data_IF_117421325332
#
_entry.id   IF_117421325332
#
_cell.length_a   1.000
_cell.length_b   1.000
_cell.length_c   1.000
_cell.angle_alpha   90.00
_cell.angle_beta   90.00
_cell.angle_gamma   90.00
#
_symmetry.space_group_name_H-M   'P 1'
#
loop_
_entity.id
_entity.type
_entity.pdbx_description
1 polymer ?
#
# COMPACT_ATOMS: atom_id res chain seq x y z
N UNK A 1 -13.26 15.00 -61.25
CA UNK A 1 -13.89 14.75 -59.66
C UNK A 1 -13.35 13.98 -59.67
N UNK A 2 -12.17 13.90 -58.75
CA UNK A 2 -11.40 12.72 -57.75
C UNK A 2 -11.66 13.15 -56.36
N UNK A 3 -12.63 12.50 -55.56
CA UNK A 3 -12.94 12.99 -54.89
C UNK A 3 -12.03 12.38 -53.69
N UNK A 4 -11.35 13.29 -52.99
CA UNK A 4 -10.12 12.79 -52.18
C UNK A 4 -11.35 12.99 -50.28
N UNK A 5 -10.77 11.08 -50.54
CA UNK A 5 -10.87 10.93 -49.43
C UNK A 5 -9.98 9.60 -48.48
N UNK A 6 -8.68 10.52 -48.75
CA UNK A 6 -7.63 9.39 -48.31
C UNK A 6 -7.35 10.18 -46.55
N UNK A 7 -7.88 10.94 -46.01
CA UNK A 7 -7.88 11.64 -44.91
C UNK A 7 -9.24 11.62 -44.70
N UNK A 8 -10.03 10.59 -44.24
CA UNK A 8 -10.73 9.94 -43.92
C UNK A 8 -10.29 10.25 -41.89
N UNK A 9 -10.15 10.74 -40.97
CA UNK A 9 -10.01 10.94 -39.60
C UNK A 9 -10.73 10.25 -38.75
N UNK A 10 -10.64 8.67 -39.07
CA UNK A 10 -10.48 7.28 -38.37
C UNK A 10 -10.94 8.51 -36.87
N UNK A 11 -12.68 8.93 -36.77
CA UNK A 11 -12.59 8.87 -35.33
C UNK A 11 -12.27 7.78 -34.18
N UNK A 12 -11.83 7.89 -33.88
CA UNK A 12 -11.57 6.47 -32.69
C UNK A 12 -12.81 6.66 -32.40
N UNK A 13 -13.23 5.02 -32.17
CA UNK A 13 -14.40 4.50 -31.75
C UNK A 13 -14.75 5.01 -30.23
N UNK A 14 -15.86 5.13 -30.16
CA UNK A 14 -16.07 6.39 -28.52
C UNK A 14 -15.39 5.28 -26.92
N UNK A 15 -16.07 3.36 -27.69
CA UNK A 15 -15.09 3.05 -26.91
C UNK A 15 -13.16 3.20 -26.62
N UNK A 16 -12.64 3.45 -27.33
CA UNK A 16 -11.15 3.84 -27.56
C UNK A 16 -10.57 4.82 -27.03
N UNK A 17 -11.79 5.92 -27.11
CA UNK A 17 -11.06 7.77 -26.68
C UNK A 17 -10.26 7.59 -25.38
N UNK A 18 -10.82 6.91 -24.09
CA UNK A 18 -10.29 6.94 -22.76
C UNK A 18 -9.31 5.82 -22.26
N UNK A 19 -8.93 4.89 -23.36
CA UNK A 19 -8.18 3.93 -23.32
C UNK A 19 -6.73 4.11 -22.28
N UNK A 20 -6.01 4.93 -22.74
CA UNK A 20 -4.96 5.20 -21.99
C UNK A 20 -5.44 5.95 -20.29
N UNK A 21 -6.37 6.71 -20.63
CA UNK A 21 -6.60 7.14 -18.97
C UNK A 21 -7.12 6.12 -18.12
N UNK A 22 -8.03 4.64 -18.96
CA UNK A 22 -8.36 3.72 -17.84
C UNK A 22 -7.11 2.78 -17.65
N UNK A 23 -5.85 2.75 -18.57
CA UNK A 23 -5.20 1.82 -18.05
C UNK A 23 -3.83 2.43 -16.61
N UNK A 24 -4.09 3.99 -16.59
CA UNK A 24 -3.45 4.78 -15.49
C UNK A 24 -4.61 4.11 -14.60
N UNK A 25 -5.96 4.16 -15.05
CA UNK A 25 -6.56 4.18 -13.78
C UNK A 25 -6.86 3.08 -12.81
N UNK A 26 -7.15 1.84 -14.01
CA UNK A 26 -6.32 0.19 -13.44
C UNK A 26 -5.02 0.01 -12.98
N UNK A 27 -4.07 0.97 -13.00
CA UNK A 27 -2.87 0.67 -12.66
C UNK A 27 -2.92 1.55 -11.12
N UNK A 28 -3.37 2.98 -11.00
CA UNK A 28 -4.19 3.12 -9.36
C UNK A 28 -4.40 2.36 -8.81
N UNK A 29 -6.00 1.46 -9.42
CA UNK A 29 -6.46 0.58 -8.40
C UNK A 29 -5.83 -0.88 -7.78
N UNK A 30 -4.91 -1.39 -9.04
CA UNK A 30 -4.28 -2.36 -8.31
C UNK A 30 -2.76 -1.91 -7.79
N UNK A 31 -2.56 -0.64 -8.19
CA UNK A 31 -1.42 -0.41 -6.74
C UNK A 31 -1.80 -0.04 -5.29
N UNK A 32 -2.90 0.78 -5.38
CA UNK A 32 -3.78 1.02 -4.41
C UNK A 32 -4.12 0.15 -3.80
N UNK A 33 -4.98 -1.36 -4.03
CA UNK A 33 -5.31 -2.25 -3.46
C UNK A 33 -3.92 -3.15 -3.16
N UNK A 34 -2.89 -3.08 -3.98
CA UNK A 34 -1.61 -3.82 -3.11
C UNK A 34 -1.29 -3.32 -1.66
N UNK A 35 -1.05 -1.63 -1.65
CA UNK A 35 -0.71 -1.05 -0.38
C UNK A 35 -2.22 -1.61 0.73
N UNK A 36 -3.72 -1.57 0.09
CA UNK A 36 -4.35 -2.03 1.21
C UNK A 36 -3.97 -2.94 1.75
N UNK A 37 -3.83 -4.01 0.97
CA UNK A 37 -3.89 -5.63 1.43
C UNK A 37 -2.53 -5.40 2.35
N UNK A 38 -1.50 -4.89 2.09
CA UNK A 38 -0.02 -4.89 2.53
C UNK A 38 -0.42 -4.01 4.06
N UNK A 39 -0.97 -3.12 3.74
CA UNK A 39 -1.40 -1.99 5.43
C UNK A 39 -2.79 -2.91 6.23
N UNK A 40 -3.33 -3.97 5.89
CA UNK A 40 -4.04 -4.59 6.65
C UNK A 40 -3.44 -5.93 7.28
N UNK A 41 -2.38 -5.70 6.68
CA UNK A 41 -0.90 -7.12 7.22
C UNK A 41 -0.79 -6.51 8.28
N UNK A 42 0.28 -5.06 7.60
CA UNK A 42 0.38 -4.14 9.27
C UNK A 42 -0.28 -4.04 10.31
N UNK A 43 -0.88 -3.63 9.94
CA UNK A 43 -2.31 -3.26 11.00
C UNK A 43 -2.53 -4.42 11.87
N UNK A 44 -2.90 -5.28 11.29
CA UNK A 44 -3.41 -6.90 11.67
C UNK A 44 -1.82 -7.37 12.57
N UNK A 45 -0.79 -6.55 12.63
CA UNK A 45 0.23 -7.04 13.10
C UNK A 45 0.65 -8.80 12.68
N UNK A 46 0.07 -9.50 11.74
CA UNK A 46 0.23 -10.24 11.73
C UNK A 46 1.69 -10.97 10.83
N UNK A 47 2.59 -12.01 11.29
CA UNK A 47 3.92 -12.20 10.90
C UNK A 47 3.75 -12.16 9.04
N UNK A 48 4.47 -11.65 8.88
CA UNK A 48 4.53 -11.18 7.43
C UNK A 48 4.94 -12.42 6.58
N UNK A 49 4.06 -13.04 5.87
CA UNK A 49 4.71 -14.22 4.85
C UNK A 49 4.12 -13.71 3.56
N UNK A 50 4.69 -14.45 2.94
CA UNK A 50 4.79 -14.03 1.30
C UNK A 50 3.53 -14.47 0.65
N UNK A 51 3.47 -15.60 1.16
CA UNK A 51 1.93 -16.17 0.59
C UNK A 51 0.67 -15.15 1.70
N UNK A 52 1.06 -14.91 2.92
CA UNK A 52 -0.16 -13.74 3.43
C UNK A 52 -0.32 -13.01 2.72
N UNK A 53 0.51 -12.24 2.75
CA UNK A 53 0.60 -11.04 1.97
C UNK A 53 0.44 -10.87 0.33
N UNK A 54 0.35 -12.24 -0.78
CA UNK A 54 -0.49 -12.07 -1.40
C UNK A 54 -1.82 -12.57 -1.61
N UNK A 55 -1.97 -12.78 -0.67
CA UNK A 55 -3.14 -13.58 -0.43
C UNK A 55 -4.39 -11.70 0.08
N UNK A 56 -3.78 -11.07 0.78
CA UNK A 56 -4.60 -10.02 1.19
C UNK A 56 -4.13 -8.77 0.34
N UNK A 57 -3.45 -9.40 -0.31
CA UNK A 57 -3.32 -7.67 -1.87
C UNK A 57 -4.34 -8.55 -2.97
N UNK A 58 -4.16 -10.00 -3.25
CA UNK A 58 -5.20 -10.55 -4.15
C UNK A 58 -6.61 -10.20 -3.62
N UNK A 59 -6.98 -10.42 -2.13
CA UNK A 59 -8.32 -10.07 -1.91
C UNK A 59 -8.10 -9.62 -2.03
N UNK A 60 -7.92 -7.83 -2.08
CA UNK A 60 -7.81 -6.52 -1.77
C UNK A 60 -8.40 -5.82 -3.14
N UNK A 61 -7.50 -6.37 -4.06
CA UNK A 61 -7.82 -6.44 -5.44
C UNK A 61 -9.36 -6.92 -5.81
N UNK A 62 -9.31 -8.32 -5.32
CA UNK A 62 -10.73 -8.73 -5.81
C UNK A 62 -11.77 -8.20 -5.00
N UNK A 63 -12.00 -7.66 -4.36
CA UNK A 63 -13.24 -6.60 -3.38
C UNK A 63 -12.87 -5.46 -4.07
N UNK A 64 -12.58 -4.25 -4.42
CA UNK A 64 -12.24 -3.19 -5.44
C UNK A 64 -12.89 -3.71 -6.64
N UNK A 65 -12.29 -5.26 -7.45
CA UNK A 65 -13.04 -5.19 -8.66
C UNK A 65 -14.17 -5.98 -8.61
N UNK A 66 -14.88 -6.20 -7.76
CA UNK A 66 -16.55 -6.87 -7.40
C UNK A 66 -16.89 -5.42 -7.38
N UNK A 67 -16.48 -4.18 -7.09
CA UNK A 67 -17.29 -3.21 -6.28
C UNK A 67 -17.42 -1.83 -7.77
N UNK A 68 -15.93 -2.32 -8.41
CA UNK A 68 -16.03 -1.88 -9.75
C UNK A 68 -16.99 -2.47 -10.63
N UNK A 69 -17.17 -3.63 -10.72
CA UNK A 69 -17.93 -4.46 -11.18
C UNK A 69 -19.55 -4.28 -11.52
N UNK A 70 -19.87 -3.65 -9.95
CA UNK A 70 -21.65 -3.30 -9.66
C UNK A 70 -21.83 -1.99 -9.78
N UNK A 71 -20.91 -1.38 -9.53
CA UNK A 71 -20.97 0.25 -9.81
C UNK A 71 -20.16 1.15 -11.23
N UNK A 72 -19.71 0.61 -11.23
CA UNK A 72 -18.85 1.02 -12.83
C UNK A 72 -17.52 1.77 -11.96
N UNK A 73 -17.54 2.05 -10.84
CA UNK A 73 -16.62 3.27 -10.13
C UNK A 73 -15.61 2.29 -9.06
N UNK A 74 -14.64 3.14 -9.34
CA UNK A 74 -12.66 2.55 -8.34
C UNK A 74 -12.61 4.12 -8.05
N UNK A 75 -11.45 3.97 -6.75
CA UNK A 75 -10.62 5.08 -6.35
C UNK A 75 -9.93 5.62 -7.64
N UNK A 76 -9.51 4.77 -8.82
CA UNK A 76 -8.86 5.41 -10.19
C UNK A 76 -9.42 5.92 -10.70
N UNK A 77 -10.56 4.84 -11.40
CA UNK A 77 -11.10 5.30 -11.99
C UNK A 77 -11.70 6.78 -11.87
N UNK A 78 -12.36 7.21 -10.69
CA UNK A 78 -12.85 8.52 -10.30
C UNK A 78 -11.64 9.49 -10.10
N UNK A 79 -10.84 9.23 -9.90
CA UNK A 79 -9.44 10.13 -9.39
C UNK A 79 -9.34 10.49 -11.07
N UNK A 80 -9.10 9.87 -12.39
CA UNK A 80 -9.56 10.24 -13.59
C UNK A 80 -10.97 10.95 -14.30
N UNK A 81 -11.77 10.67 -13.29
CA UNK A 81 -12.98 11.09 -14.30
C UNK A 81 -13.73 10.68 -14.90
N UNK A 82 -13.67 8.88 -14.93
CA UNK A 82 -14.41 7.79 -15.70
C UNK A 82 -14.73 6.85 -15.02
N UNK A 83 -15.69 6.32 -15.72
CA UNK A 83 -16.46 5.16 -14.82
C UNK A 83 -16.21 4.19 -16.19
N UNK A 84 -16.66 2.83 -15.65
CA UNK A 84 -16.31 1.61 -16.63
C UNK A 84 -18.67 1.53 -16.91
N UNK A 85 -18.30 0.97 -18.16
CA UNK A 85 -19.75 0.50 -18.52
C UNK A 85 -19.34 -0.26 -19.48
N UNK A 86 -21.02 -1.03 -19.50
CA UNK A 86 -21.19 -1.98 -20.73
C UNK A 86 -22.48 -1.18 -21.64
N UNK A 87 -22.75 -1.91 -22.87
CA UNK A 87 -24.13 -1.76 -23.58
C UNK A 87 -25.12 -0.84 -22.90
N UNK A 88 -25.71 0.51 -23.46
CA UNK A 88 -26.55 1.03 -22.99
C UNK A 88 -26.51 1.78 -21.53
N UNK A 89 -25.20 1.90 -21.04
CA UNK A 89 -24.57 2.69 -20.14
C UNK A 89 -24.80 2.26 -18.41
N UNK A 90 -25.00 1.00 -19.16
CA UNK A 90 -25.28 0.02 -17.34
C UNK A 90 -23.68 -0.13 -16.69
N UNK A 91 -23.33 -0.60 -15.75
CA UNK A 91 -22.33 -1.01 -14.79
C UNK A 91 -22.23 -2.60 -15.16
N UNK A 92 -20.99 -2.94 -15.56
CA UNK A 92 -20.70 -4.21 -16.40
C UNK A 92 -21.36 -5.32 -15.27
N UNK A 93 -21.34 -5.04 -14.09
CA UNK A 93 -22.20 -6.46 -13.16
C UNK A 93 -20.75 -7.14 -12.78
N UNK A 94 -21.26 -8.03 -11.89
CA UNK A 94 -19.83 -8.47 -10.90
C UNK A 94 -19.22 -9.41 -11.36
N UNK A 95 -19.76 -10.49 -12.54
CA UNK A 95 -19.41 -11.91 -13.31
C UNK A 95 -18.13 -10.83 -13.84
N UNK A 96 -18.64 -9.18 -14.66
CA UNK A 96 -17.57 -9.45 -15.33
C UNK A 96 -16.17 -8.41 -14.85
N UNK A 97 -16.75 -7.96 -13.70
CA UNK A 97 -15.97 -7.20 -12.63
C UNK A 97 -15.22 -7.67 -12.19
N UNK A 98 -15.46 -9.52 -11.87
CA UNK A 98 -14.60 -10.17 -11.44
C UNK A 98 -13.71 -10.84 -12.23
N UNK A 99 -14.13 -11.61 -13.39
CA UNK A 99 -13.20 -11.24 -14.60
C UNK A 99 -12.14 -10.66 -15.41
N UNK A 100 -12.52 -9.34 -15.26
CA UNK A 100 -11.96 -8.42 -15.02
C UNK A 100 -10.50 -8.40 -14.42
N UNK A 101 -11.20 -8.19 -12.85
CA UNK A 101 -9.67 -8.98 -12.08
C UNK A 101 -8.61 -9.62 -12.17
N UNK A 102 -9.05 -10.98 -13.21
CA UNK A 102 -8.28 -11.24 -13.96
C UNK A 102 -7.46 -10.68 -15.05
N UNK A 103 -8.06 -10.41 -15.93
CA UNK A 103 -8.34 -9.95 -16.85
C UNK A 103 -7.12 -8.84 -17.19
N UNK A 104 -7.28 -7.59 -16.51
CA UNK A 104 -6.63 -6.22 -16.06
C UNK A 104 -5.88 -6.06 -15.76
N UNK A 105 -4.88 -6.83 -15.11
CA UNK A 105 -3.64 -7.40 -14.97
C UNK A 105 -2.77 -7.43 -15.59
N UNK A 106 -3.41 -8.79 -17.03
CA UNK A 106 -2.67 -9.34 -17.91
C UNK A 106 -2.89 -7.89 -19.31
N UNK A 107 -3.70 -7.27 -19.14
CA UNK A 107 -4.22 -5.79 -20.15
C UNK A 107 -3.16 -4.85 -19.79
N UNK A 108 -2.97 -4.87 -18.75
CA UNK A 108 -1.98 -4.09 -18.09
C UNK A 108 -0.28 -4.28 -18.73
N UNK A 109 -0.05 -5.48 -18.91
CA UNK A 109 1.01 -6.14 -19.42
C UNK A 109 0.86 -5.75 -21.27
N UNK A 110 -0.24 -6.29 -21.60
CA UNK A 110 -0.45 -6.07 -23.08
C UNK A 110 0.12 -4.96 -23.61
N UNK A 111 -0.35 -3.71 -22.77
CA UNK A 111 -0.62 -2.66 -23.25
C UNK A 111 0.80 -2.13 -23.45
N UNK A 112 1.62 -2.40 -23.15
CA UNK A 112 2.87 -1.89 -23.83
C UNK A 112 3.56 -2.27 -25.17
N UNK A 113 2.65 -3.49 -25.58
CA UNK A 113 2.59 -3.80 -27.03
C UNK A 113 1.59 -3.07 -27.58
N UNK A 114 0.49 -3.13 -27.34
CA UNK A 114 -1.31 -3.10 -27.93
C UNK A 114 -1.87 -2.06 -27.37
N UNK A 115 -1.75 -1.14 -28.24
CA UNK A 115 -2.65 0.14 -28.18
C UNK A 115 -3.86 0.04 -27.78
N UNK A 116 -4.44 -0.70 -28.04
CA UNK A 116 -5.75 -1.30 -28.07
C UNK A 116 -6.22 -2.62 -26.48
N UNK A 117 -7.12 -3.15 -26.09
CA UNK A 117 -7.33 -3.70 -25.43
C UNK A 117 -8.92 -4.77 -25.57
N UNK A 118 -7.78 -5.67 -25.73
CA UNK A 118 -9.05 -6.97 -26.75
C UNK A 118 -9.71 -7.44 -25.76
N UNK A 119 -9.08 -7.46 -24.04
CA UNK A 119 -9.80 -8.35 -23.40
C UNK A 119 -11.08 -7.59 -22.48
N UNK A 120 -10.84 -6.32 -22.68
CA UNK A 120 -12.22 -5.65 -22.29
C UNK A 120 -12.85 -5.45 -23.68
N UNK A 121 -12.79 -5.78 -24.61
CA UNK A 121 -13.84 -6.00 -25.58
C UNK A 121 -14.57 -6.63 -25.70
N UNK A 122 -13.51 -8.06 -25.43
CA UNK A 122 -14.16 -9.49 -25.50
C UNK A 122 -15.38 -9.47 -24.29
N UNK A 123 -15.43 -9.01 -22.83
CA UNK A 123 -15.85 -8.29 -21.49
C UNK A 123 -17.39 -7.92 -22.40
N UNK A 124 -17.01 -7.00 -23.55
CA UNK A 124 -18.82 -5.86 -24.25
C UNK A 124 -18.33 -4.57 -22.92
N UNK A 125 -16.82 -4.22 -22.54
CA UNK A 125 -17.15 -3.48 -21.30
C UNK A 125 -15.61 -1.97 -21.94
N UNK A 126 -16.49 -0.85 -21.74
CA UNK A 126 -15.69 0.39 -21.88
C UNK A 126 -15.30 1.40 -20.89
N UNK A 127 -14.85 2.33 -20.94
CA UNK A 127 -14.83 3.63 -20.02
C UNK A 127 -15.85 4.36 -20.80
N UNK A 128 -16.05 5.14 -19.90
CA UNK A 128 -16.75 6.64 -20.08
C UNK A 128 -16.77 7.86 -19.15
N UNK A 129 -16.97 9.02 -19.74
CA UNK A 129 -17.28 10.01 -18.90
C UNK A 129 -17.85 10.00 -17.59
N UNK A 130 -17.66 10.72 -16.77
CA UNK A 130 -18.74 10.67 -15.45
C UNK A 130 -19.85 12.12 -15.67
N UNK A 131 -20.97 11.92 -15.82
CA UNK A 131 -21.61 12.64 -16.53
C UNK A 131 -22.01 14.03 -15.77
N UNK A 132 -22.23 15.23 -16.18
CA UNK A 132 -22.25 16.04 -15.82
C UNK A 132 -20.96 16.89 -14.88
N UNK A 133 -19.71 16.99 -15.24
CA UNK A 133 -18.44 17.52 -15.26
C UNK A 133 -17.83 17.17 -13.44
N UNK A 134 -18.08 18.68 -12.89
CA UNK A 134 -17.23 18.61 -11.83
C UNK A 134 -18.20 18.25 -10.73
N UNK A 135 -19.74 18.52 -11.08
CA UNK A 135 -20.62 18.07 -10.17
C UNK A 135 -20.79 17.10 -10.46
N UNK A 136 -20.76 16.09 -11.17
CA UNK A 136 -21.08 14.83 -11.79
C UNK A 136 -20.15 14.05 -10.52
N UNK A 137 -18.71 14.32 -11.03
CA UNK A 137 -17.76 14.08 -10.42
C UNK A 137 -17.86 13.74 -9.02
N UNK A 138 -18.35 15.08 -7.85
CA UNK A 138 -18.35 15.43 -6.78
C UNK A 138 -19.84 14.19 -6.02
N UNK A 139 -20.99 14.32 -7.00
CA UNK A 139 -22.02 13.13 -6.66
C UNK A 139 -21.55 12.11 -6.71
N UNK A 140 -20.90 11.35 -7.24
CA UNK A 140 -20.03 10.06 -7.74
C UNK A 140 -19.22 9.34 -6.63
N UNK A 141 -19.00 10.78 -5.65
CA UNK A 141 -17.69 10.86 -4.87
C UNK A 141 -17.76 9.59 -3.54
N UNK A 142 -19.42 9.25 -3.09
CA UNK A 142 -19.31 8.92 -1.92
C UNK A 142 -19.15 7.30 -1.88
N UNK A 143 -18.47 6.74 -2.94
CA UNK A 143 -18.15 5.25 -2.25
C UNK A 143 -16.56 5.25 -3.09
N UNK A 144 -15.86 5.99 -4.01
CA UNK A 144 -14.69 6.11 -3.95
C UNK A 144 -13.97 6.54 -2.80
N UNK A 145 -14.72 7.47 -2.26
CA UNK A 145 -14.09 7.57 -1.00
C UNK A 145 -13.88 7.27 0.16
N UNK A 146 -14.68 5.89 0.21
CA UNK A 146 -14.35 4.67 1.07
C UNK A 146 -12.67 3.85 0.73
N UNK A 147 -12.17 3.92 -0.74
CA UNK A 147 -11.40 3.22 -1.04
C UNK A 147 -10.06 4.00 -0.97
N UNK A 148 -9.70 5.60 -0.90
CA UNK A 148 -9.24 6.81 -0.49
C UNK A 148 -8.81 6.27 0.41
N UNK A 149 -9.97 6.58 1.73
CA UNK A 149 -9.47 6.60 3.01
C UNK A 149 -8.71 5.47 3.42
N UNK A 150 -9.32 4.03 2.66
CA UNK A 150 -8.90 2.48 3.45
C UNK A 150 -7.28 2.97 2.99
N UNK A 151 -7.39 3.62 1.38
CA UNK A 151 -5.59 3.45 0.88
C UNK A 151 -4.99 4.50 2.13
N UNK A 152 -5.20 6.10 2.59
CA UNK A 152 -4.82 6.94 3.46
C UNK A 152 -4.19 5.92 4.66
N UNK A 153 -5.36 5.38 5.02
CA UNK A 153 -5.18 4.53 6.31
C UNK A 153 -3.73 3.13 6.02
N UNK A 154 -4.02 2.66 5.37
CA UNK A 154 -3.18 1.47 4.70
C UNK A 154 -1.77 2.17 4.78
N UNK A 155 -1.40 3.86 3.66
CA UNK A 155 -0.02 4.11 3.87
C UNK A 155 0.58 4.88 5.49
N UNK A 156 -0.58 5.00 6.03
CA UNK A 156 -0.78 5.45 7.26
C UNK A 156 -0.01 4.37 8.36
N UNK A 157 -0.55 2.77 8.10
CA UNK A 157 0.06 1.56 8.62
C UNK A 157 1.30 1.40 8.44
N UNK A 158 1.33 1.26 7.45
CA UNK A 158 2.60 1.15 6.33
C UNK A 158 3.64 1.73 7.20
N UNK A 159 3.54 3.33 7.23
CA UNK A 159 4.44 4.18 7.81
C UNK A 159 5.30 4.19 8.94
N UNK A 160 3.77 4.07 9.74
CA UNK A 160 3.95 4.25 11.32
C UNK A 160 4.13 3.06 11.94
N UNK A 161 5.01 2.85 13.05
CA UNK A 161 5.74 1.81 13.32
C UNK A 161 4.80 0.71 14.09
N UNK A 162 4.67 -0.41 14.04
CA UNK A 162 4.13 -1.23 14.68
C UNK A 162 4.25 -1.44 16.14
N UNK A 163 3.00 -1.68 16.91
CA UNK A 163 3.78 -2.25 18.46
C UNK A 163 4.64 -3.17 18.93
N UNK A 164 4.83 -3.92 17.80
CA UNK A 164 5.73 -5.40 18.02
C UNK A 164 6.97 -5.08 17.45
N UNK A 165 7.30 -3.85 16.09
CA UNK A 165 8.47 -3.16 16.03
C UNK A 165 8.89 -1.96 16.98
N UNK A 166 7.86 -1.37 17.74
CA UNK A 166 7.95 -0.72 18.87
C UNK A 166 9.15 -1.06 19.97
N UNK A 167 8.14 -2.28 20.39
CA UNK A 167 8.68 -3.03 21.66
C UNK A 167 10.10 -3.66 21.01
N UNK A 168 10.30 -4.41 19.88
CA UNK A 168 11.71 -4.68 19.57
C UNK A 168 12.57 -3.45 19.55
N UNK A 169 12.15 -2.41 18.95
CA UNK A 169 13.35 -1.51 18.75
C UNK A 169 13.35 -0.83 21.09
N UNK A 170 12.60 -0.46 21.72
CA UNK A 170 12.55 -0.20 23.08
C UNK A 170 13.64 -1.21 23.55
N UNK A 171 13.07 -2.99 23.29
CA UNK A 171 13.84 -3.91 23.80
C UNK A 171 15.90 -3.59 23.26
N UNK A 172 16.08 -2.84 22.04
CA UNK A 172 17.09 -3.13 21.62
C UNK A 172 17.59 -1.66 22.27
N UNK A 173 17.35 -0.33 22.11
CA UNK A 173 17.65 0.75 22.57
C UNK A 173 17.73 0.43 24.10
N UNK A 174 16.73 -0.29 24.96
CA UNK A 174 16.76 0.01 26.51
C UNK A 174 17.95 -1.29 26.85
N UNK A 175 18.84 -2.03 25.97
CA UNK A 175 19.53 -3.66 26.16
C UNK A 175 20.53 -2.59 27.30
N UNK A 176 21.23 -1.82 26.73
CA UNK A 176 22.62 -1.33 27.92
C UNK A 176 21.39 -0.98 29.18
N UNK A 177 20.28 -0.91 29.31
CA UNK A 177 19.36 -0.34 30.57
C UNK A 177 19.00 -2.27 31.32
N UNK A 178 18.93 -3.09 30.59
CA UNK A 178 18.67 -4.13 30.93
C UNK A 178 19.67 -5.05 31.46
N UNK A 179 21.18 -4.61 30.81
CA UNK A 179 22.23 -5.31 30.97
C UNK A 179 23.12 -4.28 32.63
N UNK A 180 22.32 -3.21 32.84
CA UNK A 180 22.92 -2.85 33.74
C UNK A 180 22.15 -3.01 35.16
N UNK A 181 20.54 -3.25 35.29
CA UNK A 181 19.77 -3.74 35.73
C UNK A 181 19.88 -5.04 36.10
N UNK A 182 20.65 -6.38 35.07
CA UNK A 182 20.92 -7.15 35.39
C UNK A 182 19.42 -8.19 35.49
N UNK A 183 18.66 -7.43 34.52
CA UNK A 183 17.42 -8.11 34.00
C UNK A 183 17.55 -8.38 32.64
N UNK A 184 18.56 -8.89 32.21
CA UNK A 184 18.90 -9.74 30.86
C UNK A 184 19.77 -10.78 31.17
N UNK A 185 20.02 -11.51 30.22
CA UNK A 185 21.02 -13.06 30.34
C UNK A 185 22.35 -12.44 29.71
N UNK A 186 23.59 -12.65 30.28
CA UNK A 186 24.94 -12.38 29.84
C UNK A 186 25.10 -12.58 28.56
N UNK A 187 24.31 -12.18 27.46
CA UNK A 187 25.07 -11.46 26.66
C UNK A 187 26.54 -10.63 25.93
N UNK A 188 27.37 -11.04 24.65
CA UNK A 188 28.50 -10.53 24.72
C UNK A 188 28.12 -9.29 24.84
N UNK A 189 27.04 -8.58 23.91
CA UNK A 189 26.48 -7.29 23.58
C UNK A 189 26.54 -6.81 25.51
N UNK A 190 26.16 -7.36 26.30
CA UNK A 190 25.84 -6.88 27.72
C UNK A 190 27.57 -6.34 28.50
N UNK A 191 28.11 -7.84 28.00
CA UNK A 191 29.44 -7.98 28.70
C UNK A 191 30.27 -6.61 28.47
N UNK A 192 30.49 -6.50 26.93
CA UNK A 192 31.30 -5.01 26.24
C UNK A 192 30.92 -3.72 26.33
N UNK A 193 29.00 -3.54 27.03
CA UNK A 193 28.65 -2.61 27.41
C UNK A 193 28.84 -1.88 28.65
N UNK A 194 29.06 -3.26 29.54
CA UNK A 194 29.62 -3.05 30.98
C UNK A 194 30.87 -2.67 31.24
N UNK A 195 31.60 -3.74 30.06
CA UNK A 195 33.08 -3.55 30.79
C UNK A 195 33.12 -1.90 30.09
N UNK A 196 32.41 -1.19 28.76
CA UNK A 196 32.78 0.00 28.60
C UNK A 196 32.50 1.15 29.81
N UNK A 197 31.30 1.44 30.33
CA UNK A 197 30.79 1.45 31.49
C UNK A 197 31.49 2.07 33.07
N UNK A 198 32.19 0.27 32.68
CA UNK A 198 33.12 0.64 34.07
C UNK A 198 34.65 0.87 33.79
N UNK A 199 34.99 1.23 32.69
CA UNK A 199 36.24 1.40 32.14
C UNK A 199 35.87 3.20 32.51
N UNK A 200 35.02 3.80 31.73
CA UNK A 200 34.34 5.13 31.42
C UNK A 200 34.83 5.60 33.14
N UNK A 201 33.86 5.25 33.81
CA UNK A 201 33.65 5.36 35.34
C UNK A 201 34.85 5.09 36.44
N UNK A 202 36.05 4.31 35.55
CA UNK A 202 37.17 4.03 36.41
C UNK A 202 38.34 5.53 35.95
N UNK A 203 37.60 5.83 34.89
CA UNK A 203 38.50 6.49 34.04
C UNK A 203 38.57 8.09 34.63
N UNK A 204 37.94 8.06 35.79
CA UNK A 204 37.71 9.32 36.64
C UNK A 204 37.24 10.72 36.51
N UNK A 205 36.26 10.29 35.58
CA UNK A 205 34.77 11.40 35.33
C UNK A 205 33.76 11.16 36.40
N UNK A 206 33.58 12.58 36.97
CA UNK A 206 33.09 12.32 38.28
C UNK A 206 31.40 12.62 37.67
N UNK A 207 30.80 12.88 36.55
CA UNK A 207 29.95 12.65 36.43
C UNK A 207 29.27 11.44 36.13
N UNK A 208 30.13 10.86 35.33
CA UNK A 208 29.85 9.31 34.45
C UNK A 208 29.77 7.86 36.08
N UNK A 209 31.01 8.40 36.76
CA UNK A 209 30.75 7.36 38.31
C UNK A 209 29.64 7.25 38.80
N UNK A 210 29.66 9.03 39.62
CA UNK A 210 28.08 9.36 39.89
C UNK A 210 26.86 8.55 39.30
N UNK A 211 26.39 8.51 37.73
CA UNK A 211 26.21 8.26 37.16
C UNK A 211 25.18 6.70 37.44
N UNK A 212 26.80 5.80 37.14
CA UNK A 212 27.06 4.31 37.00
C UNK A 212 26.51 3.68 38.10
N UNK A 213 26.95 4.37 39.38
CA UNK A 213 26.77 3.93 40.90
C UNK A 213 25.34 4.45 41.37
N UNK A 214 24.76 5.43 40.69
CA UNK A 214 23.24 5.21 41.34
C UNK A 214 22.44 4.53 40.25
N UNK A 215 22.75 4.59 39.10
CA UNK A 215 21.65 4.28 38.04
C UNK A 215 21.81 2.41 37.70
N UNK A 216 23.62 2.19 37.83
CA UNK A 216 23.61 0.53 37.05
C UNK A 216 24.57 -0.07 38.25
N UNK A 217 23.57 -1.07 39.07
CA UNK A 217 23.25 -1.72 40.66
C UNK A 217 24.70 -2.92 39.83
N UNK A 218 24.57 -3.45 38.14
CA UNK A 218 25.60 -4.54 38.03
C UNK A 218 26.79 -4.17 38.09
N UNK A 219 27.44 -2.71 37.11
CA UNK A 219 28.31 -1.84 36.79
C UNK A 219 28.84 -1.51 38.24
N UNK A 220 28.14 -0.71 38.98
CA UNK A 220 28.54 -0.36 40.43
C UNK A 220 28.96 -1.49 41.24
N UNK A 221 28.55 -2.49 41.45
CA UNK A 221 29.02 -4.14 41.59
C UNK A 221 30.54 -4.20 41.25
N UNK A 222 31.08 -4.15 40.06
CA UNK A 222 31.91 -4.40 39.32
C UNK A 222 32.79 -3.06 39.54
N UNK A 223 32.60 -2.16 40.12
CA UNK A 223 33.67 -1.05 40.62
C UNK A 223 33.63 -0.93 41.86
N UNK A 224 33.07 -1.89 42.68
CA UNK A 224 33.64 -1.66 44.06
C UNK A 224 34.11 -2.89 44.55
N UNK A 225 34.94 -3.60 43.31
CA UNK A 225 36.09 -4.72 43.82
C UNK A 225 37.04 -3.81 42.79
#
# INVERSE_FOLDING_TARGET
>A
MSDGTLFSMDTPPTEARFQNRLWVADLLDLTGAALVGWGAVRAAEWVSTAGLLGFAMGAAWLLLSCVGGLTGLSPGRHALGLKLERAEGKAPGLGAGLLRALTAPVELVLQVVLQHRPLDAQLGVHASVIPGGVRGWARSLALPLVGWVLLAGAVWSIVTPTRQEMLQYLDRTLTGWHCCHGTREETWQCRTSLSRAVRNASGGDPEVSEFVRNECPVAAARLGR
#
